data_IF_541792392829
#
_entry.id   IF_541792392829
#
_cell.length_a   1.000
_cell.length_b   1.000
_cell.length_c   1.000
_cell.angle_alpha   90.00
_cell.angle_beta   90.00
_cell.angle_gamma   90.00
#
_symmetry.space_group_name_H-M   'P 1'
#
loop_
_entity.id
_entity.type
_entity.pdbx_description
1 polymer ?
#
# COMPACT_ATOMS: atom_id res chain seq x y z
N UNK A 1 -32.00 -0.47 3.36
CA UNK A 1 -31.32 -1.79 2.91
C UNK A 1 -29.81 -1.84 3.51
N UNK A 2 -29.12 -3.09 3.68
CA UNK A 2 -28.01 -3.04 4.06
C UNK A 2 -27.08 -2.72 2.90
N UNK A 3 -25.73 -1.83 3.28
CA UNK A 3 -24.89 -1.61 2.15
C UNK A 3 -24.21 -2.65 1.39
N UNK A 4 -24.03 -3.66 2.02
CA UNK A 4 -23.93 -4.81 1.62
C UNK A 4 -24.39 -6.37 1.75
N UNK A 5 -25.83 -6.04 1.06
CA UNK A 5 -26.43 -7.16 1.06
C UNK A 5 -26.00 -8.96 1.68
N UNK A 6 -26.61 -9.60 2.72
CA UNK A 6 -25.59 -10.96 2.73
C UNK A 6 -24.19 -11.11 3.41
N UNK A 7 -24.07 -9.81 3.31
CA UNK A 7 -22.56 -9.75 4.80
C UNK A 7 -22.75 -11.13 5.65
N UNK A 8 -21.56 -11.30 6.52
CA UNK A 8 -20.41 -11.18 5.67
C UNK A 8 -20.47 -12.08 4.73
N UNK A 9 -21.10 -13.10 4.42
CA UNK A 9 -20.48 -14.02 3.75
C UNK A 9 -19.98 -13.53 2.14
N UNK A 10 -20.80 -12.75 1.52
CA UNK A 10 -21.35 -12.19 0.17
C UNK A 10 -19.91 -11.42 0.48
N UNK A 11 -19.34 -10.69 0.81
CA UNK A 11 -18.29 -9.73 1.11
C UNK A 11 -16.77 -10.71 1.17
N UNK A 12 -16.79 -11.95 1.83
CA UNK A 12 -15.72 -13.40 2.44
C UNK A 12 -15.55 -13.93 1.01
N UNK A 13 -16.62 -13.97 0.35
CA UNK A 13 -16.74 -14.47 -1.00
C UNK A 13 -16.28 -13.79 -2.18
N UNK A 14 -16.06 -12.71 -2.39
CA UNK A 14 -16.16 -11.91 -3.24
C UNK A 14 -14.47 -11.35 -3.05
N UNK A 15 -13.90 -11.61 -1.26
CA UNK A 15 -12.90 -11.33 -1.17
C UNK A 15 -11.55 -12.51 -2.27
N UNK A 16 -12.32 -13.84 -1.41
CA UNK A 16 -11.74 -15.37 -1.83
C UNK A 16 -11.26 -15.35 -3.18
N UNK A 17 -12.36 -14.96 -3.75
CA UNK A 17 -12.62 -15.09 -5.57
C UNK A 17 -10.82 -14.33 -5.85
N UNK A 18 -10.80 -13.26 -5.31
CA UNK A 18 -9.61 -12.75 -6.09
C UNK A 18 -8.43 -13.41 -5.49
N UNK A 19 -8.27 -14.12 -4.51
CA UNK A 19 -7.43 -14.95 -4.18
C UNK A 19 -6.64 -16.32 -4.28
N UNK A 20 -7.35 -16.81 -5.26
CA UNK A 20 -6.97 -17.95 -6.38
C UNK A 20 -5.50 -17.81 -6.50
N UNK A 21 -4.84 -18.89 -6.41
CA UNK A 21 -3.69 -19.27 -6.52
C UNK A 21 -4.00 -18.43 -8.24
N UNK A 22 -2.44 -18.22 -8.38
CA UNK A 22 -1.68 -17.98 -9.51
C UNK A 22 -0.95 -18.87 -10.28
N UNK A 23 -0.91 -19.45 -11.50
CA UNK A 23 -0.84 -20.88 -12.37
C UNK A 23 0.47 -20.39 -13.10
N UNK A 24 1.65 -20.70 -12.40
CA UNK A 24 2.93 -21.56 -13.53
C UNK A 24 2.83 -22.05 -14.47
N UNK A 25 3.08 -21.52 -15.99
CA UNK A 25 3.74 -22.43 -16.99
C UNK A 25 5.00 -23.24 -16.62
N UNK A 26 5.31 -23.98 -17.79
CA UNK A 26 6.99 -24.27 -18.24
C UNK A 26 7.81 -23.90 -17.54
N UNK A 27 8.94 -23.54 -16.52
CA UNK A 27 10.36 -22.94 -16.50
C UNK A 27 9.60 -21.73 -16.12
N UNK A 28 8.88 -21.31 -15.86
CA UNK A 28 8.21 -19.64 -14.95
C UNK A 28 8.51 -19.96 -13.25
N UNK A 29 9.45 -20.24 -12.84
CA UNK A 29 9.57 -20.27 -11.09
C UNK A 29 10.25 -18.95 -10.89
N UNK A 30 10.07 -18.82 -9.72
CA UNK A 30 10.97 -18.16 -8.85
C UNK A 30 12.22 -17.94 -8.50
N UNK A 31 12.82 -17.18 -8.92
CA UNK A 31 14.60 -17.35 -8.70
C UNK A 31 14.77 -17.14 -7.52
N UNK A 32 14.74 -18.11 -6.75
CA UNK A 32 15.03 -18.31 -5.22
C UNK A 32 16.36 -18.01 -4.69
N UNK A 33 17.28 -18.11 -5.43
CA UNK A 33 18.72 -18.20 -5.48
C UNK A 33 19.34 -17.02 -6.01
N UNK A 34 18.52 -16.26 -6.55
CA UNK A 34 19.24 -14.88 -7.10
C UNK A 34 19.82 -13.90 -6.60
N UNK A 35 21.10 -13.35 -7.34
CA UNK A 35 21.60 -12.01 -6.87
C UNK A 35 21.08 -10.84 -6.25
N UNK A 36 20.21 -10.40 -5.75
CA UNK A 36 19.46 -9.57 -5.37
C UNK A 36 20.26 -7.75 -5.97
N UNK A 37 21.21 -7.82 -5.46
CA UNK A 37 22.70 -7.14 -5.94
C UNK A 37 22.31 -6.99 -7.68
N UNK A 38 22.69 -7.95 -8.24
CA UNK A 38 22.84 -7.89 -9.37
C UNK A 38 21.66 -7.52 -10.07
N UNK A 39 20.46 -7.94 -9.61
CA UNK A 39 18.89 -7.65 -9.91
C UNK A 39 18.54 -6.51 -9.71
N UNK A 40 19.25 -5.76 -8.61
CA UNK A 40 18.98 -4.45 -8.79
C UNK A 40 19.86 -3.18 -9.57
N UNK A 41 20.57 -3.87 -9.89
CA UNK A 41 21.73 -3.07 -11.29
C UNK A 41 20.73 -3.18 -12.36
N UNK A 42 20.16 -4.34 -12.65
CA UNK A 42 19.92 -4.87 -14.00
C UNK A 42 18.69 -4.08 -14.42
N UNK A 43 18.20 -3.45 -15.34
CA UNK A 43 17.53 -3.29 -16.33
C UNK A 43 15.84 -3.91 -16.06
N UNK A 44 14.77 -3.55 -16.51
CA UNK A 44 13.71 -4.74 -16.73
C UNK A 44 13.74 -4.60 -18.53
N UNK A 45 14.28 -6.46 -18.52
CA UNK A 45 14.43 -7.09 -19.57
C UNK A 45 13.09 -7.19 -20.49
N UNK A 46 13.19 -7.68 -22.06
CA UNK A 46 11.94 -8.02 -22.27
C UNK A 46 11.18 -9.22 -21.35
N UNK A 47 10.04 -10.22 -22.12
CA UNK A 47 9.60 -10.91 -21.54
C UNK A 47 10.18 -12.31 -21.74
N UNK A 48 10.83 -12.95 -20.52
CA UNK A 48 11.42 -14.44 -21.30
C UNK A 48 10.20 -15.51 -22.07
N UNK A 49 9.15 -15.26 -21.91
CA UNK A 49 7.75 -16.33 -21.76
C UNK A 49 6.78 -15.91 -23.13
N UNK A 50 7.05 -15.11 -24.02
CA UNK A 50 6.32 -13.86 -24.49
C UNK A 50 4.68 -14.99 -25.19
N UNK A 51 4.82 -16.35 -25.21
CA UNK A 51 3.61 -17.37 -25.68
C UNK A 51 3.31 -18.22 -24.76
N UNK A 52 3.55 -17.70 -23.26
CA UNK A 52 2.90 -18.38 -21.78
C UNK A 52 1.40 -17.63 -21.92
N UNK A 53 0.58 -18.45 -21.35
CA UNK A 53 -0.54 -17.29 -20.92
C UNK A 53 -0.78 -17.69 -19.61
N UNK A 54 0.02 -18.44 -18.98
CA UNK A 54 -0.47 -18.60 -17.38
C UNK A 54 -0.80 -16.97 -16.74
N UNK A 55 -0.97 -17.33 -15.31
CA UNK A 55 -1.62 -16.49 -14.67
C UNK A 55 0.21 -15.42 -14.06
N UNK A 56 1.22 -16.26 -13.92
CA UNK A 56 2.28 -15.67 -13.85
C UNK A 56 2.96 -14.76 -15.19
N UNK A 57 2.83 -15.22 -16.42
CA UNK A 57 3.49 -14.82 -17.47
C UNK A 57 2.26 -13.49 -17.58
N UNK A 58 1.20 -13.89 -17.62
CA UNK A 58 0.39 -12.53 -17.57
C UNK A 58 0.54 -11.27 -16.37
N UNK A 59 0.90 -11.69 -15.37
CA UNK A 59 1.31 -10.87 -14.24
C UNK A 59 2.57 -9.91 -15.33
N UNK A 60 3.44 -11.13 -15.03
CA UNK A 60 5.01 -10.42 -14.88
C UNK A 60 5.08 -9.88 -16.60
N UNK A 61 4.10 -9.94 -17.47
CA UNK A 61 4.44 -9.02 -18.68
C UNK A 61 3.37 -7.53 -18.36
N UNK A 62 2.28 -7.49 -17.41
CA UNK A 62 2.19 -6.37 -17.13
C UNK A 62 2.70 -5.60 -16.14
N UNK A 63 3.54 -6.53 -14.99
CA UNK A 63 4.64 -5.58 -14.53
C UNK A 63 5.52 -5.27 -14.89
N UNK A 64 6.29 -5.79 -16.06
CA UNK A 64 7.39 -4.78 -16.57
C UNK A 64 6.81 -3.78 -17.56
N UNK A 65 5.78 -3.36 -18.56
CA UNK A 65 5.44 -2.53 -18.62
C UNK A 65 5.40 -1.11 -17.26
N UNK A 66 4.69 -1.68 -16.26
CA UNK A 66 4.86 -0.79 -14.99
C UNK A 66 5.78 -0.25 -14.98
N UNK A 67 6.81 -1.01 -14.67
CA UNK A 67 8.36 -1.16 -14.30
C UNK A 67 9.31 -1.04 -15.56
N UNK A 68 9.00 -0.21 -16.79
CA UNK A 68 9.71 -0.28 -17.75
C UNK A 68 11.40 0.53 -17.14
N UNK A 69 11.16 1.62 -16.70
CA UNK A 69 12.26 2.36 -16.13
C UNK A 69 12.57 1.96 -15.60
N UNK A 70 12.23 0.80 -14.84
CA UNK A 70 13.11 0.47 -13.04
C UNK A 70 13.81 -0.49 -13.48
N UNK A 71 14.35 -1.46 -12.13
CA UNK A 71 14.72 -2.87 -12.88
C UNK A 71 14.30 -4.16 -12.41
N UNK A 72 15.10 -5.57 -12.39
CA UNK A 72 14.42 -6.64 -11.87
C UNK A 72 14.07 -6.98 -11.00
N UNK A 73 14.68 -5.84 -10.12
CA UNK A 73 14.43 -6.24 -8.64
C UNK A 73 12.78 -6.09 -8.16
N UNK A 74 13.11 -4.40 -8.96
CA UNK A 74 11.43 -4.36 -9.20
C UNK A 74 10.14 -4.86 -9.09
N UNK A 75 10.52 -5.55 -10.35
CA UNK A 75 9.47 -6.50 -11.34
C UNK A 75 9.68 -8.21 -10.31
N UNK A 76 10.54 -8.43 -9.52
CA UNK A 76 10.58 -9.50 -8.73
C UNK A 76 9.55 -9.43 -7.58
N UNK A 77 10.09 -7.90 -6.80
CA UNK A 77 9.36 -7.76 -5.55
C UNK A 77 7.69 -7.54 -6.18
N UNK A 78 7.56 -6.90 -7.10
CA UNK A 78 6.11 -7.17 -8.00
C UNK A 78 5.11 -8.47 -8.30
N UNK A 79 6.19 -8.81 -8.52
CA UNK A 79 5.96 -10.51 -8.80
C UNK A 79 5.63 -11.59 -7.34
N UNK A 80 6.38 -11.26 -6.39
CA UNK A 80 6.07 -11.57 -4.82
C UNK A 80 4.94 -11.05 -4.01
N UNK A 81 4.92 -9.82 -4.49
CA UNK A 81 3.35 -9.29 -4.05
C UNK A 81 2.38 -9.69 -4.52
N UNK A 82 2.10 -10.35 -5.81
CA UNK A 82 1.50 -10.60 -6.37
C UNK A 82 0.99 -12.36 -6.15
N UNK A 83 2.04 -12.92 -6.22
CA UNK A 83 1.85 -14.37 -5.44
C UNK A 83 1.40 -14.44 -4.39
N UNK A 84 2.09 -13.35 -2.75
CA UNK A 84 2.09 -13.81 -1.62
C UNK A 84 0.45 -13.17 -1.30
N UNK A 85 -0.13 -12.09 -2.18
CA UNK A 85 -1.60 -12.20 -2.14
C UNK A 85 -2.46 -13.48 -2.07
N UNK A 86 -2.01 -14.21 -2.66
CA UNK A 86 -3.07 -15.49 -3.15
C UNK A 86 -2.82 -16.27 -1.71
N UNK A 87 -3.87 -17.76 -1.81
CA UNK A 87 -3.93 -18.60 -1.29
C UNK A 87 -3.01 -19.12 -0.95
N UNK A 88 -2.36 -19.80 -2.17
CA UNK A 88 -1.38 -20.62 -2.08
C UNK A 88 -0.47 -20.22 -3.21
N UNK A 89 0.95 -19.62 -3.04
CA UNK A 89 2.05 -19.84 -3.70
C UNK A 89 3.34 -20.29 -3.12
N UNK A 90 4.30 -19.71 -4.59
CA UNK A 90 4.94 -20.74 -4.59
C UNK A 90 5.96 -20.73 -3.73
N UNK A 91 6.70 -22.53 -3.14
CA UNK A 91 7.26 -22.47 -2.12
C UNK A 91 8.65 -21.51 -1.98
N UNK A 92 8.70 -20.59 -1.33
CA UNK A 92 10.07 -19.99 -0.42
C UNK A 92 9.62 -18.50 -1.03
N UNK A 93 8.30 -18.13 -1.62
CA UNK A 93 8.10 -16.65 -1.98
C UNK A 93 8.33 -15.77 -0.98
N UNK A 94 7.79 -16.63 0.54
CA UNK A 94 7.61 -15.48 1.53
C UNK A 94 9.30 -15.17 2.43
N UNK A 95 10.09 -16.14 2.21
CA UNK A 95 11.74 -15.97 1.95
C UNK A 95 12.40 -15.17 1.47
N UNK A 96 12.21 -15.28 0.19
CA UNK A 96 12.70 -14.60 -1.07
C UNK A 96 11.99 -13.06 -0.76
N UNK A 97 10.76 -12.57 -0.49
CA UNK A 97 10.23 -11.42 0.22
C UNK A 97 11.29 -11.05 0.88
N UNK A 98 11.47 -11.30 2.17
CA UNK A 98 12.03 -10.85 3.36
C UNK A 98 13.40 -10.68 2.81
N UNK A 99 13.95 -11.36 2.09
CA UNK A 99 15.59 -11.65 1.63
C UNK A 99 16.07 -9.91 1.00
N UNK A 100 14.63 -9.43 -0.25
CA UNK A 100 14.70 -8.42 -0.64
C UNK A 100 14.94 -7.48 -0.01
N UNK A 101 13.73 -7.31 0.71
CA UNK A 101 13.84 -6.14 1.93
C UNK A 101 15.02 -6.11 3.26
N UNK A 102 15.73 -7.01 3.12
CA UNK A 102 16.59 -7.44 4.04
C UNK A 102 18.17 -6.82 3.70
N UNK A 103 18.36 -7.38 2.31
CA UNK A 103 19.20 -7.01 1.65
C UNK A 103 19.67 -5.93 0.67
N UNK A 104 18.06 -5.79 0.27
CA UNK A 104 18.05 -4.54 -0.87
C UNK A 104 16.91 -3.35 -0.43
N UNK A 105 15.81 -3.17 0.69
CA UNK A 105 15.69 -2.26 1.34
C UNK A 105 15.78 -1.40 1.24
N UNK A 106 17.00 -0.59 1.33
CA UNK A 106 17.05 0.80 0.92
C UNK A 106 17.11 1.57 -0.24
N UNK A 107 17.72 0.11 -0.96
CA UNK A 107 17.89 0.56 -2.49
C UNK A 107 15.85 0.87 -2.91
N UNK A 108 15.40 -0.02 -2.45
CA UNK A 108 13.83 -0.11 -2.65
C UNK A 108 13.25 1.04 -2.22
N UNK A 109 13.45 1.47 -0.95
CA UNK A 109 13.10 2.41 -0.80
C UNK A 109 13.54 3.62 -1.54
N UNK A 110 14.57 4.03 -1.83
CA UNK A 110 14.32 5.00 -3.03
C UNK A 110 14.42 4.93 -4.30
N UNK A 111 13.78 4.01 -4.51
CA UNK A 111 13.87 3.89 -5.84
C UNK A 111 11.98 3.38 -6.82
N UNK A 112 11.38 2.83 -5.39
CA UNK A 112 10.39 2.41 -5.93
C UNK A 112 9.45 3.42 -5.61
N UNK A 113 8.13 3.65 -6.43
CA UNK A 113 7.20 4.82 -6.36
C UNK A 113 6.57 4.34 -5.39
N UNK A 114 5.65 5.27 -4.39
CA UNK A 114 4.95 4.90 -3.32
C UNK A 114 4.03 3.60 -3.43
N UNK A 115 2.90 4.01 -4.80
CA UNK A 115 2.15 2.88 -4.77
C UNK A 115 2.78 1.11 -4.30
N UNK A 116 3.81 0.89 -4.83
CA UNK A 116 4.61 -0.48 -4.37
C UNK A 116 5.40 -0.50 -3.25
N UNK A 117 5.69 0.68 -2.26
CA UNK A 117 6.38 0.82 -1.14
C UNK A 117 5.25 0.50 -0.76
N UNK A 118 3.73 0.84 -0.84
CA UNK A 118 2.51 0.69 0.24
C UNK A 118 1.59 -0.60 0.17
N UNK A 119 2.04 -1.08 -1.43
CA UNK A 119 2.03 -2.72 -1.58
C UNK A 119 2.47 -3.64 -0.71
N UNK A 120 4.55 -3.22 -0.81
CA UNK A 120 5.02 -4.09 0.14
C UNK A 120 5.23 -3.99 1.52
N UNK A 121 4.18 -2.93 1.89
CA UNK A 121 3.93 -3.00 3.60
C UNK A 121 2.56 -3.66 3.53
N UNK A 122 1.68 -3.83 2.42
CA UNK A 122 0.77 -4.63 2.71
C UNK A 122 1.17 -6.09 2.94
N UNK A 123 1.91 -6.59 2.29
CA UNK A 123 2.71 -7.82 1.86
C UNK A 123 3.22 -8.29 3.30
N UNK A 124 3.85 -7.22 4.07
CA UNK A 124 4.45 -7.15 5.46
C UNK A 124 3.16 -7.80 6.38
N UNK A 125 2.19 -7.02 6.21
CA UNK A 125 0.91 -7.45 7.17
C UNK A 125 0.28 -8.95 7.21
N UNK A 126 0.87 -9.81 6.02
CA UNK A 126 0.64 -11.33 6.03
C UNK A 126 1.32 -11.99 6.27
N UNK A 127 2.54 -11.17 5.70
CA UNK A 127 4.10 -12.39 5.86
C UNK A 127 5.04 -11.82 6.60
N UNK A 128 4.92 -10.84 7.18
CA UNK A 128 6.05 -10.36 8.00
C UNK A 128 7.14 -11.06 9.15
N UNK A 129 7.83 -11.29 9.61
CA UNK A 129 8.89 -12.04 10.08
C UNK A 129 8.26 -11.88 11.73
N UNK A 130 8.15 -10.66 12.13
CA UNK A 130 7.48 -10.24 13.78
C UNK A 130 6.08 -10.26 13.80
N UNK A 131 5.48 -9.64 14.32
CA UNK A 131 4.07 -9.68 14.98
C UNK A 131 4.52 -7.89 14.86
N UNK A 132 5.04 -7.06 15.06
CA UNK A 132 5.16 -5.89 14.92
C UNK A 132 5.25 -5.33 13.59
N UNK A 133 6.12 -6.26 12.46
CA UNK A 133 5.98 -5.81 11.10
C UNK A 133 4.43 -6.22 10.60
N UNK A 134 3.79 -7.40 10.88
CA UNK A 134 2.90 -7.96 10.42
C UNK A 134 1.50 -6.83 11.38
N UNK A 135 1.67 -6.17 12.40
CA UNK A 135 0.69 -4.88 12.62
C UNK A 135 1.23 -3.93 11.82
N UNK A 136 2.10 -3.55 11.72
CA UNK A 136 2.50 -2.24 11.07
C UNK A 136 1.93 -2.59 9.87
N UNK A 137 2.33 -3.37 8.51
CA UNK A 137 1.47 -3.44 7.45
C UNK A 137 -0.05 -3.80 7.76
N UNK A 138 -0.39 -4.43 8.53
CA UNK A 138 -2.06 -4.19 8.80
C UNK A 138 -2.62 -2.75 8.51
N UNK A 139 -1.95 -1.98 10.01
CA UNK A 139 -2.52 -1.05 10.14
C UNK A 139 -2.04 0.20 9.00
N UNK A 140 -0.92 0.33 8.01
CA UNK A 140 -0.55 1.30 7.04
C UNK A 140 -1.70 0.62 6.00
N UNK A 141 -1.24 -0.56 5.72
CA UNK A 141 -2.77 -1.22 5.13
C UNK A 141 -4.51 -0.57 5.01
N UNK A 142 -4.99 -0.41 6.27
CA UNK A 142 -6.29 0.22 6.49
C UNK A 142 -5.78 1.38 6.35
N UNK A 143 -5.14 2.53 6.71
CA UNK A 143 -5.09 3.50 6.29
C UNK A 143 -5.27 3.94 5.25
N UNK A 144 -4.47 3.68 4.09
CA UNK A 144 -4.08 3.49 3.19
C UNK A 144 -4.99 3.29 2.18
N UNK A 145 -5.93 2.07 2.28
CA UNK A 145 -7.15 1.10 1.69
C UNK A 145 -8.30 2.50 1.99
N UNK A 146 -8.37 3.34 3.00
CA UNK A 146 -9.35 3.91 3.53
C UNK A 146 -8.95 5.31 2.99
N UNK A 147 -7.79 6.08 2.51
CA UNK A 147 -7.43 6.78 2.01
C UNK A 147 -7.66 7.00 0.92
N UNK A 148 -7.45 5.94 -0.17
CA UNK A 148 -7.66 5.59 -1.23
C UNK A 148 -9.24 5.81 -2.00
N UNK A 149 -10.27 4.92 -1.02
CA UNK A 149 -11.32 4.92 -1.05
C UNK A 149 -12.37 6.04 -1.14
N UNK A 150 -11.67 6.99 -0.23
CA UNK A 150 -11.81 8.36 0.44
C UNK A 150 -11.90 9.21 -0.67
N UNK A 151 -10.41 9.54 -1.21
CA UNK A 151 -10.03 10.47 -2.15
C UNK A 151 -10.18 10.04 -3.71
N UNK A 152 -11.29 8.93 -3.91
CA UNK A 152 -11.61 8.78 -4.78
C UNK A 152 -13.10 9.09 -4.73
N UNK A 153 -13.77 8.83 -3.95
CA UNK A 153 -14.96 9.46 -3.96
C UNK A 153 -14.85 10.99 -3.68
N UNK A 154 -14.02 11.61 -3.15
CA UNK A 154 -14.02 13.13 -2.79
C UNK A 154 -13.63 13.72 -4.80
N UNK A 155 -12.67 12.91 -5.50
CA UNK A 155 -12.35 13.31 -6.84
C UNK A 155 -13.70 13.61 -7.76
N UNK A 156 -15.00 12.81 -7.38
CA UNK A 156 -16.32 12.87 -7.78
C UNK A 156 -16.93 14.87 -7.60
N UNK A 157 -16.32 15.30 -6.43
CA UNK A 157 -16.17 16.34 -6.22
C UNK A 157 -16.22 17.54 -6.95
N UNK A 158 -15.29 17.59 -8.19
CA UNK A 158 -14.50 18.32 -9.09
C UNK A 158 -13.95 19.33 -8.57
N UNK A 159 -13.77 19.53 -7.45
CA UNK A 159 -12.45 19.78 -6.70
C UNK A 159 -10.96 19.17 -7.01
N UNK A 160 -9.95 20.44 -6.79
CA UNK A 160 -8.33 19.92 -6.97
C UNK A 160 -8.19 19.67 -5.62
N UNK A 161 -7.46 18.20 -5.71
CA UNK A 161 -6.97 17.28 -4.45
C UNK A 161 -6.57 18.06 -3.08
N UNK A 162 -5.90 19.47 -3.65
CA UNK A 162 -4.72 20.01 -2.46
C UNK A 162 -6.06 21.04 -2.06
N UNK A 163 -7.53 21.35 -2.34
CA UNK A 163 -8.15 22.46 -1.71
C UNK A 163 -9.22 21.69 -0.48
N UNK A 164 -9.02 22.22 0.01
CA UNK A 164 -10.08 21.95 1.17
C UNK A 164 -11.87 22.02 0.99
N UNK A 165 -12.31 21.42 1.59
CA UNK A 165 -14.00 21.76 1.71
C UNK A 165 -14.26 22.92 2.44
N UNK A 166 -15.46 23.94 2.40
CA UNK A 166 -14.94 24.89 3.13
C UNK A 166 -16.16 25.56 3.71
N UNK A 167 -17.25 24.60 3.82
CA UNK A 167 -18.29 24.13 4.60
C UNK A 167 -18.40 22.87 5.26
N UNK A 168 -18.44 22.64 6.35
CA UNK A 168 -18.86 21.90 6.69
C UNK A 168 -20.75 21.57 6.59
N UNK A 169 -20.62 20.37 5.90
CA UNK A 169 -22.29 20.12 5.90
C UNK A 169 -23.07 19.88 7.18
N UNK A 170 -24.02 20.52 7.76
CA UNK A 170 -24.67 20.01 8.74
C UNK A 170 -24.48 18.27 9.39
N UNK A 171 -24.92 17.98 10.47
CA UNK A 171 -25.05 16.12 10.49
C UNK A 171 -24.32 15.67 11.79
N UNK A 172 -25.08 14.62 12.10
CA UNK A 172 -23.31 13.40 12.30
C UNK A 172 -22.93 12.85 11.58
N UNK A 173 -21.45 12.84 11.73
CA UNK A 173 -20.49 11.62 10.77
C UNK A 173 -21.53 10.06 10.93
N UNK A 174 -20.92 9.21 9.61
CA UNK A 174 -21.61 8.16 9.93
C UNK A 174 -21.42 7.63 11.33
N UNK A 175 -22.37 6.60 12.11
CA UNK A 175 -22.57 5.88 13.83
C UNK A 175 -22.54 6.99 14.32
N UNK A 176 -23.21 8.30 14.19
CA UNK A 176 -23.57 9.11 14.89
C UNK A 176 -22.57 9.63 15.37
N UNK A 177 -21.51 9.64 14.51
CA UNK A 177 -20.17 10.22 15.73
C UNK A 177 -20.03 11.82 15.40
N UNK A 178 -19.97 12.61 16.35
CA UNK A 178 -19.73 14.20 16.42
C UNK A 178 -18.45 14.18 15.30
N UNK A 179 -18.93 15.37 14.34
CA UNK A 179 -17.64 16.31 13.56
C UNK A 179 -16.14 16.07 14.43
N UNK A 180 -14.95 15.82 13.12
CA UNK A 180 -13.78 16.11 13.85
C UNK A 180 -13.52 17.46 14.71
N UNK A 181 -13.05 17.79 15.82
CA UNK A 181 -12.94 18.64 16.19
C UNK A 181 -11.28 19.69 15.87
N UNK A 182 -11.41 20.38 14.47
CA UNK A 182 -10.20 20.45 14.00
C UNK A 182 -9.08 21.33 14.76
N UNK A 183 -9.41 22.13 15.61
CA UNK A 183 -8.33 22.97 16.34
C UNK A 183 -7.68 22.07 17.45
N UNK A 184 -9.00 21.65 18.38
CA UNK A 184 -8.61 21.24 19.76
C UNK A 184 -8.23 19.43 19.51
N UNK A 185 -9.08 18.76 18.52
CA UNK A 185 -8.53 17.17 18.50
C UNK A 185 -7.65 17.01 17.80
N UNK A 186 -6.81 15.99 18.19
CA UNK A 186 -5.91 15.24 18.11
C UNK A 186 -5.91 14.08 17.07
N UNK A 187 -6.63 13.36 16.45
CA UNK A 187 -7.47 12.45 15.82
C UNK A 187 -6.15 11.99 14.50
N UNK A 188 -5.66 12.72 13.45
CA UNK A 188 -4.44 12.70 13.18
C UNK A 188 -3.41 12.63 13.62
N UNK A 189 -3.02 13.15 14.56
CA UNK A 189 -1.46 12.90 15.65
C UNK A 189 -1.86 11.52 16.63
N UNK A 190 -2.74 11.35 16.35
CA UNK A 190 -3.18 9.61 17.36
C UNK A 190 -3.33 8.54 16.56
N UNK A 191 -3.05 8.88 15.25
CA UNK A 191 -3.15 8.23 14.25
C UNK A 191 -2.12 7.88 13.95
N UNK A 192 -0.92 8.89 13.32
CA UNK A 192 -0.14 8.85 12.39
C UNK A 192 1.15 8.73 13.76
N UNK A 193 1.11 9.82 15.20
CA UNK A 193 2.13 8.97 16.12
C UNK A 193 2.61 7.47 15.99
N UNK A 194 1.65 6.36 16.85
CA UNK A 194 1.68 5.08 16.69
C UNK A 194 2.30 4.68 15.59
N UNK A 195 2.19 4.86 14.07
CA UNK A 195 2.20 4.11 13.15
C UNK A 195 3.81 4.69 13.13
N UNK A 196 3.89 6.46 13.55
CA UNK A 196 5.45 6.21 13.20
C UNK A 196 6.53 5.58 14.12
N UNK A 197 5.96 5.06 15.92
CA UNK A 197 6.71 4.61 16.28
C UNK A 197 7.25 3.35 16.60
N UNK A 198 5.52 2.50 15.52
CA UNK A 198 5.83 1.29 15.28
C UNK A 198 7.14 0.98 13.72
N UNK A 199 6.86 2.17 13.11
CA UNK A 199 7.68 2.54 12.04
C UNK A 199 9.33 2.35 12.47
N UNK A 200 9.62 3.15 13.68
CA UNK A 200 10.88 3.15 14.16
C UNK A 200 11.12 2.14 14.80
N UNK A 201 10.22 1.11 15.57
CA UNK A 201 10.83 -0.43 16.17
C UNK A 201 11.26 -1.05 15.16
N UNK A 202 10.70 -1.75 14.08
CA UNK A 202 10.86 -2.55 13.38
C UNK A 202 12.29 -2.58 12.13
N UNK A 203 12.96 -3.11 12.11
CA UNK A 203 14.34 -2.83 11.63
C UNK A 203 14.55 -3.40 9.96
N UNK A 204 13.61 -4.30 9.49
CA UNK A 204 13.04 -4.14 8.01
C UNK A 204 12.05 -3.56 7.47
N UNK A 205 10.47 -3.99 7.90
CA UNK A 205 9.86 -3.46 7.62
C UNK A 205 9.55 -1.47 7.61
N UNK A 206 9.83 -1.32 8.98
CA UNK A 206 10.34 -0.11 9.19
C UNK A 206 11.14 0.98 8.53
N UNK A 207 12.02 0.96 7.52
CA UNK A 207 12.49 1.46 6.59
C UNK A 207 11.30 2.13 5.60
N UNK A 208 10.64 1.28 4.80
CA UNK A 208 9.67 1.50 3.63
C UNK A 208 8.66 2.17 4.64
N UNK A 209 8.04 1.93 5.57
CA UNK A 209 7.19 2.61 6.52
C UNK A 209 7.71 4.34 6.39
N UNK A 210 8.20 4.39 7.29
CA UNK A 210 8.69 5.86 7.50
C UNK A 210 8.71 6.61 6.39
N UNK A 211 9.49 5.94 5.13
CA UNK A 211 9.70 6.63 3.87
C UNK A 211 8.33 6.31 3.32
N UNK A 212 7.39 6.07 2.85
CA UNK A 212 5.88 6.16 2.81
C UNK A 212 5.42 7.46 3.79
N UNK A 213 5.43 7.30 5.16
CA UNK A 213 4.59 8.22 5.92
C UNK A 213 5.65 9.92 5.71
N UNK A 214 7.15 10.09 5.65
CA UNK A 214 7.40 10.92 4.98
C UNK A 214 6.59 11.28 3.57
N UNK A 215 6.36 11.16 2.73
CA UNK A 215 6.04 11.30 1.37
C UNK A 215 4.44 11.64 1.63
N UNK A 216 3.64 11.09 2.57
CA UNK A 216 2.32 11.02 2.88
C UNK A 216 2.62 12.73 3.33
N UNK A 217 3.27 12.96 4.04
CA UNK A 217 3.59 13.88 4.99
C UNK A 217 3.95 15.28 4.00
N UNK A 218 4.27 15.10 3.07
CA UNK A 218 5.07 15.96 2.05
C UNK A 218 4.01 15.87 0.82
N UNK A 219 3.13 15.46 1.03
CA UNK A 219 2.05 15.48 -0.98
C UNK A 219 1.02 16.74 0.02
N UNK A 220 0.98 17.72 -0.82
CA UNK A 220 0.42 18.75 -0.46
C UNK A 220 -1.26 18.31 -0.52
N UNK A 221 -1.70 17.22 -1.04
CA UNK A 221 -3.01 16.74 -2.07
C UNK A 221 -3.58 16.05 -0.75
N UNK A 222 -2.68 15.58 -0.05
CA UNK A 222 -3.22 14.34 0.83
C UNK A 222 -4.18 14.83 2.04
N UNK A 223 -5.21 14.49 2.93
CA UNK A 223 -6.35 14.56 3.72
C UNK A 223 -5.19 15.24 4.72
N UNK A 224 -4.40 15.28 5.10
CA UNK A 224 -3.51 15.89 6.71
C UNK A 224 -2.98 17.24 6.30
N UNK A 225 -2.49 17.18 4.58
CA UNK A 225 -2.24 18.40 4.07
C UNK A 225 -3.37 19.29 4.35
N UNK A 226 -4.72 18.99 3.69
CA UNK A 226 -5.69 19.56 4.01
C UNK A 226 -6.58 20.16 4.87
N UNK A 227 -6.25 19.04 6.23
CA UNK A 227 -6.72 19.56 7.47
C UNK A 227 -6.07 20.64 7.93
N UNK A 228 -4.59 20.29 7.82
CA UNK A 228 -3.93 21.72 8.49
C UNK A 228 -3.89 23.13 7.52
N UNK A 229 -3.77 22.96 6.44
CA UNK A 229 -4.75 24.32 6.02
C UNK A 229 -5.94 25.14 6.19
N UNK A 230 -6.86 23.66 6.87
CA UNK A 230 -8.23 24.18 7.15
C UNK A 230 -7.38 24.98 8.76
N UNK A 231 -6.78 24.32 9.45
CA UNK A 231 -6.56 24.54 10.98
C UNK A 231 -5.82 26.15 10.43
N UNK A 232 -5.49 26.76 9.87
CA UNK A 232 -4.81 28.04 9.98
C UNK A 232 -5.65 28.77 9.03
N UNK A 233 -7.03 28.34 8.28
CA UNK A 233 -7.78 29.51 7.78
C UNK A 233 -8.74 29.84 9.06
N UNK A 234 -9.30 28.82 9.86
CA UNK A 234 -10.40 28.75 10.59
C UNK A 234 -10.98 30.10 11.86
N UNK A 235 -9.86 31.30 11.01
CA UNK A 235 -9.89 32.74 12.34
C UNK A 235 -11.02 33.33 12.77
N UNK A 236 -12.24 32.84 12.19
CA UNK A 236 -13.63 33.95 12.32
C UNK A 236 -14.56 33.45 12.49
N UNK A 237 -14.35 32.29 14.29
CA UNK A 237 -15.74 32.03 14.64
C UNK A 237 -15.07 31.64 15.91
N UNK A 238 -14.98 32.81 16.52
CA UNK A 238 -14.83 32.60 17.92
C UNK A 238 -15.41 34.20 18.06
N UNK A 239 -17.44 33.73 18.48
CA UNK A 239 -18.16 34.89 19.03
C UNK A 239 -18.36 34.28 20.74
#
# INVERSE_FOLDING_TARGET
MPTYPGAPDTLIYRWQKRRSRMDLGPGEDLPLDADLAALAAMPVGPDPFPESSSGHAVKARALREEFAAGTELHLLNGLLIAHLRKRRFPRGARNLFHRIWVEQGEVLCRQLPSRWLISSLITFGDHGQTEGERRLGLSLGVLFSTMKLYEHERLRSGRDASTPFQKAGGGSLPLDMPGFALRSGGLDINLLAPLWQAALAEPVAGPPAQEVLTRLNDDPRGLFARLQRMRGTDRDVET
#
